data_IF_529041269028
#
_entry.id   IF_529041269028
#
_cell.length_a   1.000
_cell.length_b   1.000
_cell.length_c   1.000
_cell.angle_alpha   90.00
_cell.angle_beta   90.00
_cell.angle_gamma   90.00
#
_symmetry.space_group_name_H-M   'P 1'
#
loop_
_entity.id
_entity.type
_entity.pdbx_description
1 polymer ?
#
# COMPACT_ATOMS: atom_id res chain seq x y z
N UNK A 1 20.00 -2.53 -22.76
CA UNK A 1 19.34 -1.43 -22.20
C UNK A 1 17.61 -2.06 -22.49
N UNK A 2 16.64 -2.12 -21.66
CA UNK A 2 15.06 -2.80 -21.58
C UNK A 2 14.20 -1.43 -21.65
N UNK A 3 13.80 -0.84 -22.92
CA UNK A 3 13.12 0.61 -22.91
C UNK A 3 11.53 0.09 -22.75
N UNK A 4 10.94 -1.15 -22.94
CA UNK A 4 9.83 -1.39 -22.68
C UNK A 4 9.38 -2.00 -21.62
N UNK A 5 10.49 -2.39 -20.74
CA UNK A 5 10.42 -3.10 -19.18
C UNK A 5 10.62 -1.68 -18.26
N UNK A 6 11.52 -0.54 -18.74
CA UNK A 6 11.74 0.43 -18.16
C UNK A 6 9.89 1.24 -18.08
N UNK A 7 9.73 1.17 -19.67
CA UNK A 7 8.36 2.52 -19.70
C UNK A 7 7.00 1.57 -18.38
N UNK A 8 6.96 0.23 -18.61
CA UNK A 8 6.10 -0.52 -18.45
C UNK A 8 6.42 -0.38 -16.84
N UNK A 9 7.33 -0.47 -16.17
CA UNK A 9 7.89 -0.31 -14.88
C UNK A 9 7.76 0.64 -13.90
N UNK A 10 7.88 1.98 -14.75
CA UNK A 10 7.28 3.46 -14.34
C UNK A 10 6.05 3.77 -14.39
N UNK A 11 4.93 2.79 -15.56
CA UNK A 11 3.69 3.08 -15.63
C UNK A 11 3.16 2.69 -14.08
N UNK A 12 3.32 1.05 -13.70
CA UNK A 12 2.63 0.29 -12.33
C UNK A 12 3.33 0.41 -11.51
N UNK A 13 4.29 1.09 -11.39
CA UNK A 13 4.86 1.47 -9.96
C UNK A 13 4.41 3.08 -9.80
N UNK A 14 3.91 4.34 -10.92
CA UNK A 14 3.13 5.36 -11.00
C UNK A 14 1.62 5.41 -10.51
N UNK A 15 1.39 4.09 -11.04
CA UNK A 15 -0.55 3.73 -10.33
C UNK A 15 -0.04 3.38 -8.88
N UNK A 16 0.42 2.47 -8.27
CA UNK A 16 0.91 2.40 -7.40
C UNK A 16 1.35 3.05 -6.10
N UNK A 17 2.11 4.29 -6.40
CA UNK A 17 1.98 5.50 -5.99
C UNK A 17 0.64 6.70 -5.98
N UNK A 18 0.44 6.19 -7.08
CA UNK A 18 -0.68 7.62 -7.28
C UNK A 18 -2.20 7.11 -5.93
N UNK A 19 -1.85 5.47 -5.88
CA UNK A 19 -3.34 5.35 -5.08
C UNK A 19 -3.11 5.73 -3.61
N UNK A 20 -1.44 5.42 -3.70
CA UNK A 20 -1.43 5.46 -1.83
C UNK A 20 -1.42 7.20 -1.47
N UNK A 21 -0.77 8.08 -2.61
CA UNK A 21 -1.32 9.68 -2.98
C UNK A 21 -2.24 10.27 -2.32
N UNK A 22 -3.10 9.57 -3.05
CA UNK A 22 -4.69 9.97 -2.95
C UNK A 22 -5.04 9.89 -1.58
N UNK A 23 -4.78 8.45 -1.14
CA UNK A 23 -4.73 8.00 0.36
C UNK A 23 -4.29 9.47 1.65
N UNK A 24 -3.35 9.81 1.03
CA UNK A 24 -2.34 11.30 2.12
C UNK A 24 -3.20 12.22 1.97
N UNK A 25 -3.48 12.61 0.47
CA UNK A 25 -4.15 13.93 0.02
C UNK A 25 -5.63 13.97 0.43
N UNK A 26 -6.35 12.91 0.96
CA UNK A 26 -7.44 13.21 1.73
C UNK A 26 -7.94 13.28 2.98
N UNK A 27 -6.22 12.94 3.75
CA UNK A 27 -6.01 13.15 4.96
C UNK A 27 -6.66 14.01 5.66
N UNK A 28 -6.38 15.19 5.52
CA UNK A 28 -6.99 16.57 6.34
C UNK A 28 -8.73 16.93 6.28
N UNK A 29 -8.86 16.27 5.39
CA UNK A 29 -10.44 16.34 5.16
C UNK A 29 -11.05 14.82 5.98
N UNK A 30 -10.69 13.88 5.90
CA UNK A 30 -10.97 12.94 7.33
C UNK A 30 -10.88 12.84 8.40
N UNK A 31 -10.04 13.65 8.62
CA UNK A 31 -9.42 14.24 9.97
C UNK A 31 -10.59 14.86 10.82
N UNK A 32 -11.13 15.27 10.12
CA UNK A 32 -12.08 16.34 10.74
C UNK A 32 -13.80 15.20 10.65
N UNK A 33 -14.07 14.39 10.17
CA UNK A 33 -15.14 13.87 9.91
C UNK A 33 -15.56 12.98 11.14
N UNK A 34 -16.63 13.00 11.76
CA UNK A 34 -17.30 11.94 12.34
C UNK A 34 -17.48 10.42 12.09
N UNK A 35 -17.36 9.51 13.32
CA UNK A 35 -16.92 8.15 12.98
C UNK A 35 -17.74 7.67 11.88
N UNK A 36 -19.23 7.98 11.73
CA UNK A 36 -20.20 7.52 10.92
C UNK A 36 -20.08 8.34 9.46
N UNK A 37 -19.04 9.43 9.32
CA UNK A 37 -18.98 9.74 8.32
C UNK A 37 -17.84 9.44 7.33
N UNK A 38 -16.62 9.21 8.39
CA UNK A 38 -15.39 8.35 7.93
C UNK A 38 -15.83 7.24 7.52
N UNK A 39 -16.74 6.23 7.89
CA UNK A 39 -16.80 4.97 8.01
C UNK A 39 -17.41 4.74 6.38
N UNK A 40 -18.51 6.10 5.86
CA UNK A 40 -19.37 5.77 5.07
C UNK A 40 -17.91 6.25 4.06
N UNK A 41 -17.72 7.18 3.81
CA UNK A 41 -16.93 7.24 2.98
C UNK A 41 -15.54 6.54 2.70
N UNK A 42 -15.05 5.63 3.69
CA UNK A 42 -14.37 4.65 3.19
C UNK A 42 -14.53 3.08 2.64
N UNK A 43 -16.06 3.41 2.13
CA UNK A 43 -16.51 2.56 1.50
C UNK A 43 -16.31 2.58 -0.36
N UNK A 44 -16.04 4.34 -0.44
CA UNK A 44 -15.80 4.20 -1.88
C UNK A 44 -14.37 4.02 -2.74
N UNK A 45 -13.39 3.22 -1.75
CA UNK A 45 -12.54 2.81 -2.31
C UNK A 45 -12.52 1.32 -2.77
N UNK A 46 -13.73 0.50 -2.24
CA UNK A 46 -14.12 -0.77 -2.62
C UNK A 46 -14.82 -0.40 -4.01
N UNK A 47 -14.94 -1.14 -5.49
CA UNK A 47 -13.66 -2.32 -5.61
C UNK A 47 -12.25 -1.57 -5.61
N UNK A 48 -12.57 -0.64 -6.50
CA UNK A 48 -11.38 0.31 -7.49
C UNK A 48 -10.11 0.38 -7.05
N UNK A 49 -9.83 0.97 -5.33
CA UNK A 49 -8.49 0.79 -4.76
C UNK A 49 -8.15 -1.01 -4.68
N UNK A 50 -9.13 -1.96 -4.66
CA UNK A 50 -8.45 -3.46 -4.17
C UNK A 50 -7.99 -3.58 -5.64
N UNK A 51 -8.66 -3.43 -6.73
CA UNK A 51 -8.41 -3.91 -7.67
C UNK A 51 -6.88 -3.44 -8.15
N UNK A 52 -6.65 -1.47 -7.66
CA UNK A 52 -5.73 -0.76 -8.69
C UNK A 52 -4.41 -1.39 -7.38
N UNK A 53 -4.59 -1.41 -6.55
CA UNK A 53 -3.79 -2.09 -5.13
C UNK A 53 -3.46 -2.99 -5.84
N UNK A 54 -3.56 -3.97 -7.43
CA UNK A 54 -2.33 -5.32 -7.41
C UNK A 54 -1.23 -4.40 -8.23
N UNK A 55 -1.62 -3.47 -8.56
CA UNK A 55 -0.18 -3.03 -9.17
C UNK A 55 0.65 -2.65 -8.39
N UNK A 56 0.88 -2.81 -6.94
CA UNK A 56 1.91 -2.71 -6.30
C UNK A 56 2.91 -4.14 -5.96
N UNK A 57 2.44 -5.42 -5.80
CA UNK A 57 2.87 -6.25 -5.87
C UNK A 57 3.67 -6.75 -7.46
N UNK A 58 2.75 -6.11 -8.66
CA UNK A 58 3.35 -6.11 -9.77
C UNK A 58 4.96 -5.33 -10.16
N UNK A 59 4.70 -4.02 -9.85
CA UNK A 59 5.47 -3.14 -9.54
C UNK A 59 6.75 -3.44 -8.96
N UNK A 60 6.81 -3.99 -7.70
CA UNK A 60 8.20 -4.44 -7.39
C UNK A 60 8.42 -5.62 -7.65
N UNK A 61 7.69 -6.34 -8.10
CA UNK A 61 8.50 -7.35 -8.94
C UNK A 61 9.21 -7.22 -10.55
N UNK A 62 8.72 -5.83 -10.80
CA UNK A 62 9.29 -5.48 -11.97
C UNK A 62 10.39 -4.33 -11.73
N UNK A 63 10.74 -3.82 -10.72
CA UNK A 63 11.83 -3.29 -10.24
C UNK A 63 12.46 -4.55 -9.68
N UNK A 64 12.66 -5.62 -9.22
CA UNK A 64 13.61 -6.41 -8.92
C UNK A 64 13.73 -7.20 -9.88
N UNK A 65 13.20 -7.48 -11.11
CA UNK A 65 13.49 -7.77 -12.38
C UNK A 65 14.91 -6.56 -12.86
N UNK A 66 14.15 -5.25 -12.98
CA UNK A 66 15.16 -4.43 -13.20
C UNK A 66 16.71 -4.20 -12.30
N UNK A 67 16.30 -4.71 -11.03
CA UNK A 67 17.80 -4.85 -10.70
C UNK A 67 18.58 -5.56 -10.74
N UNK A 68 18.16 -7.06 -10.87
CA UNK A 68 18.38 -8.31 -10.97
C UNK A 68 19.28 -8.28 -12.85
N UNK A 69 18.49 -7.59 -13.71
CA UNK A 69 19.20 -7.09 -15.07
C UNK A 69 20.35 -5.87 -15.11
N UNK A 70 20.73 -5.57 -14.15
CA UNK A 70 21.25 -4.04 -13.70
C UNK A 70 23.14 -4.52 -13.67
N UNK A 71 23.52 -4.05 -13.81
CA UNK A 71 25.30 -4.24 -12.95
C UNK A 71 25.36 -4.06 -11.98
N UNK A 72 26.14 -4.64 -11.32
CA UNK A 72 26.43 -3.52 -9.58
C UNK A 72 27.12 -2.63 -9.67
N UNK A 73 27.97 -2.60 -10.47
CA UNK A 73 29.43 -1.26 -10.73
C UNK A 73 28.30 0.20 -11.46
N UNK A 74 27.54 -0.38 -11.91
CA UNK A 74 26.95 1.12 -12.38
C UNK A 74 25.62 2.00 -10.86
N UNK A 75 25.68 3.27 -10.99
CA UNK A 75 24.69 4.20 -10.26
C UNK A 75 23.50 3.42 -10.47
N UNK A 76 22.92 3.25 -11.44
CA UNK A 76 21.59 2.96 -11.86
C UNK A 76 21.33 1.80 -10.89
N UNK A 77 22.06 0.51 -10.47
CA UNK A 77 21.91 -0.43 -9.60
C UNK A 77 21.19 -0.20 -8.34
N UNK A 78 21.67 0.85 -7.59
CA UNK A 78 21.87 1.15 -6.05
C UNK A 78 20.69 1.81 -6.30
N UNK A 79 20.38 2.88 -7.24
CA UNK A 79 18.69 3.41 -7.27
C UNK A 79 17.75 2.62 -7.52
N UNK A 80 18.39 1.70 -8.22
CA UNK A 80 16.97 0.41 -8.40
C UNK A 80 16.80 -0.18 -6.96
N UNK A 81 17.63 -0.74 -6.54
CA UNK A 81 17.96 -1.09 -4.88
C UNK A 81 17.22 -0.71 -4.08
N UNK A 82 17.50 0.78 -4.31
CA UNK A 82 16.82 1.54 -2.91
C UNK A 82 15.11 1.87 -3.45
N UNK A 83 14.90 1.96 -4.55
CA UNK A 83 13.38 2.33 -4.92
C UNK A 83 12.71 0.71 -4.87
N UNK A 84 13.42 -0.34 -5.17
CA UNK A 84 13.09 -1.78 -4.59
C UNK A 84 12.92 -1.89 -3.16
N UNK A 85 13.67 -1.33 -2.20
CA UNK A 85 13.28 -1.71 -0.75
C UNK A 85 12.34 -0.66 -0.71
N UNK A 86 12.34 0.68 -1.03
CA UNK A 86 11.20 1.51 -0.76
C UNK A 86 9.69 1.23 -1.19
N UNK A 87 9.51 0.42 -2.11
CA UNK A 87 8.23 -0.57 -2.94
C UNK A 87 7.74 -1.71 -1.86
N UNK A 88 9.57 -2.60 -1.20
CA UNK A 88 9.28 -3.89 -0.66
C UNK A 88 8.31 -3.09 1.11
N UNK A 89 8.62 -1.97 1.50
CA UNK A 89 8.57 -1.34 2.83
C UNK A 89 7.00 -0.85 2.64
N UNK A 90 6.73 -0.42 1.14
CA UNK A 90 5.33 -0.21 1.09
C UNK A 90 4.54 -1.13 0.94
N UNK A 91 4.53 -2.21 0.69
CA UNK A 91 3.89 -3.45 0.93
C UNK A 91 4.17 -4.06 1.98
N UNK A 92 5.34 -4.15 2.33
CA UNK A 92 5.39 -4.61 4.50
C UNK A 92 4.31 -3.48 5.20
N UNK A 93 4.22 -2.37 5.02
CA UNK A 93 3.34 -1.39 5.54
C UNK A 93 1.98 -2.04 5.52
N UNK A 94 1.36 -2.36 4.12
CA UNK A 94 -0.09 -2.43 4.31
C UNK A 94 -0.12 -3.86 5.10
N UNK A 95 0.40 -4.82 4.99
CA UNK A 95 0.33 -6.14 5.87
C UNK A 95 0.74 -6.01 7.04
N UNK A 96 1.71 -5.05 7.52
CA UNK A 96 1.85 -4.96 9.07
C UNK A 96 0.96 -4.21 9.67
N UNK A 97 0.75 -3.14 9.36
CA UNK A 97 -0.28 -2.22 9.72
C UNK A 97 -1.68 -1.94 9.38
N UNK A 98 -1.89 -2.27 8.03
CA UNK A 98 -3.35 -1.59 7.48
C UNK A 98 -3.97 -2.74 7.58
N UNK A 99 -3.36 -4.20 7.14
CA UNK A 99 -3.97 -5.58 6.73
C UNK A 99 -4.60 -6.21 8.28
N UNK A 100 -4.35 -5.48 9.41
CA UNK A 100 -4.60 -5.98 10.90
C UNK A 100 -6.26 -4.64 11.23
N UNK A 101 -5.83 -3.71 10.91
CA UNK A 101 -7.00 -2.78 11.61
C UNK A 101 -8.27 -2.95 9.97
N UNK A 102 -7.64 -3.11 8.46
CA UNK A 102 -8.97 -3.94 8.18
C UNK A 102 -9.65 -5.39 8.29
N UNK A 103 -8.90 -5.94 8.93
CA UNK A 103 -9.33 -7.29 9.78
C UNK A 103 -10.64 -6.99 10.43
N UNK A 104 -9.63 -5.81 11.76
CA UNK A 104 -10.91 -5.52 12.58
C UNK A 104 -12.30 -4.60 11.80
N UNK A 105 -12.02 -3.76 11.40
CA UNK A 105 -13.17 -3.06 10.91
C UNK A 105 -14.03 -4.35 9.85
N UNK A 106 -13.51 -5.36 9.61
CA UNK A 106 -14.35 -6.23 8.18
C UNK A 106 -14.86 -7.23 9.41
N UNK A 107 -14.81 -7.71 10.83
CA UNK A 107 -15.49 -8.54 11.37
C UNK A 107 -16.63 -8.69 11.16
N UNK A 108 -17.35 -7.10 10.94
CA UNK A 108 -19.03 -6.92 11.30
C UNK A 108 -19.52 -7.07 9.48
N UNK A 109 -18.67 -7.17 9.00
CA UNK A 109 -18.95 -6.31 7.37
C UNK A 109 -19.11 -7.87 6.57
N UNK A 110 -20.49 -8.29 6.15
CA UNK A 110 -20.79 -9.31 4.85
C UNK A 110 -20.06 -9.32 4.13
N UNK A 111 -18.73 -9.57 3.75
CA UNK A 111 -17.96 -10.14 2.22
C UNK A 111 -18.81 -11.09 1.29
N UNK A 112 -19.05 -10.38 0.93
CA UNK A 112 -19.66 -11.30 -0.65
C UNK A 112 -18.90 -11.32 -1.31
N UNK A 113 -18.55 -12.33 -2.20
CA UNK A 113 -17.61 -12.32 -3.19
C UNK A 113 -15.78 -12.91 -3.58
N UNK A 114 -15.41 -11.97 -4.51
CA UNK A 114 -14.13 -12.57 -4.44
C UNK A 114 -13.25 -11.91 -3.57
N UNK A 115 -13.67 -11.23 -3.10
CA UNK A 115 -12.77 -10.51 -1.93
C UNK A 115 -12.96 -11.53 -0.66
N UNK A 116 -13.54 -12.18 -0.18
CA UNK A 116 -13.90 -13.41 0.91
C UNK A 116 -12.19 -13.99 1.07
N UNK A 117 -12.02 -14.60 0.07
CA UNK A 117 -10.75 -15.57 -0.10
C UNK A 117 -9.34 -14.76 0.08
N UNK A 118 -9.43 -13.57 0.18
CA UNK A 118 -7.87 -12.78 0.68
C UNK A 118 -7.81 -12.56 1.95
N UNK A 119 -8.96 -12.60 2.34
CA UNK A 119 -8.94 -12.34 4.05
C UNK A 119 -9.26 -13.75 5.02
N UNK A 120 -10.16 -14.51 4.10
CA UNK A 120 -9.95 -15.65 5.19
C UNK A 120 -8.68 -16.83 5.26
N UNK A 121 -7.48 -16.59 4.98
CA UNK A 121 -5.93 -17.05 5.14
C UNK A 121 -5.46 -16.43 6.04
N UNK A 122 -5.30 -15.67 7.03
CA UNK A 122 -4.57 -15.21 7.72
C UNK A 122 -4.96 -15.27 9.12
N UNK A 123 -5.56 -16.35 9.82
CA UNK A 123 -5.39 -16.44 10.90
C UNK A 123 -4.28 -16.85 12.24
N UNK A 124 -3.16 -15.73 11.93
CA UNK A 124 -2.11 -16.12 13.23
C UNK A 124 -2.53 -15.44 14.36
N UNK A 125 -2.59 -16.29 15.68
CA UNK A 125 -2.70 -16.70 16.83
C UNK A 125 -4.15 -16.19 17.56
N UNK A 126 -5.05 -16.85 18.21
CA UNK A 126 -5.88 -16.69 19.42
C UNK A 126 -5.26 -16.30 20.34
N UNK A 127 -5.89 -15.54 20.65
CA UNK A 127 -6.31 -14.89 22.24
C UNK A 127 -7.69 -13.95 22.24
N UNK A 128 -8.79 -14.75 22.72
CA UNK A 128 -10.15 -14.15 23.08
C UNK A 128 -9.99 -13.51 24.81
N UNK A 129 -9.50 -11.61 24.60
CA UNK A 129 -9.96 -11.10 25.64
C UNK A 129 -11.27 -10.22 25.29
N UNK A 130 -11.96 -10.81 25.52
CA UNK A 130 -13.56 -10.65 25.83
C UNK A 130 -13.40 -9.40 26.81
N UNK A 131 -13.95 -8.02 26.87
CA UNK A 131 -14.16 -7.15 27.89
C UNK A 131 -13.09 -6.20 28.34
N UNK A 132 -12.33 -5.64 26.78
CA UNK A 132 -11.18 -4.51 26.94
C UNK A 132 -11.81 -3.16 25.37
N UNK A 133 -12.65 -2.77 25.94
CA UNK A 133 -13.25 -1.36 25.11
C UNK A 133 -13.91 -1.55 23.83
N UNK A 134 -14.37 -0.60 23.11
CA UNK A 134 -14.32 0.00 21.52
C UNK A 134 -13.00 -0.10 21.75
N UNK A 135 -12.08 -0.38 21.01
CA UNK A 135 -10.80 -0.43 20.52
C UNK A 135 -11.29 1.76 20.24
N UNK A 136 -10.38 2.46 20.81
CA UNK A 136 -10.35 3.94 20.51
C UNK A 136 -10.77 4.02 19.09
N UNK A 137 -11.80 3.97 18.44
CA UNK A 137 -11.57 4.30 16.73
C UNK A 137 -11.00 4.98 16.27
N UNK A 138 -10.61 6.25 16.91
CA UNK A 138 -9.40 7.33 16.84
C UNK A 138 -8.49 6.87 16.92
N UNK A 139 -7.97 5.85 17.81
CA UNK A 139 -6.68 4.84 17.52
C UNK A 139 -6.16 4.20 16.58
N UNK A 140 -7.38 3.43 16.19
CA UNK A 140 -7.31 2.59 14.89
C UNK A 140 -7.75 3.64 13.28
N UNK A 141 -8.32 4.54 12.93
CA UNK A 141 -8.52 5.28 12.33
C UNK A 141 -6.80 5.95 12.05
N UNK A 142 -6.31 6.93 13.11
CA UNK A 142 -5.27 7.79 13.00
C UNK A 142 -3.94 6.21 12.72
N UNK A 143 -3.99 5.32 13.07
CA UNK A 143 -2.82 4.06 12.64
C UNK A 143 -3.05 3.83 10.86
N UNK A 144 -4.43 3.66 10.85
CA UNK A 144 -4.72 3.28 9.02
C UNK A 144 -4.37 4.19 8.37
N UNK A 145 -4.78 5.75 8.12
CA UNK A 145 -4.46 6.99 8.22
C UNK A 145 -3.25 7.21 7.94
N UNK A 146 -1.97 7.10 9.06
CA UNK A 146 -0.69 7.67 9.04
C UNK A 146 -0.04 6.63 8.32
N UNK A 147 -0.67 4.74 8.66
CA UNK A 147 0.22 3.54 7.55
C UNK A 147 0.07 4.14 5.95
N UNK A 148 -1.07 4.96 5.58
CA UNK A 148 -1.36 5.32 4.13
C UNK A 148 -0.31 6.48 4.15
N UNK A 149 -0.36 7.26 4.83
CA UNK A 149 0.62 8.63 4.60
C UNK A 149 2.37 7.84 4.41
N UNK A 150 2.43 7.07 5.89
CA UNK A 150 3.83 6.33 5.20
C UNK A 150 3.97 5.61 4.09
N UNK A 151 2.98 5.24 3.75
CA UNK A 151 3.04 4.51 1.77
C UNK A 151 3.38 5.68 1.13
N UNK A 152 2.52 6.54 0.78
CA UNK A 152 2.38 7.95 -0.03
C UNK A 152 4.11 7.89 -0.33
N UNK A 153 4.61 8.30 0.76
CA UNK A 153 6.15 8.89 1.01
C UNK A 153 7.04 7.93 0.34
N UNK A 154 6.67 6.10 0.90
CA UNK A 154 7.59 5.13 0.65
C UNK A 154 7.63 5.08 -0.99
N UNK A 155 6.07 5.16 -1.64
CA UNK A 155 5.51 4.91 -2.92
C UNK A 155 6.46 6.40 -3.59
N UNK A 156 6.32 7.31 -3.75
CA UNK A 156 6.71 8.48 -4.21
C UNK A 156 8.69 8.38 -4.22
N UNK A 157 9.10 8.20 -3.17
CA UNK A 157 10.52 7.89 -2.92
C UNK A 157 10.97 6.78 -4.05
N UNK A 158 9.81 5.59 -4.21
CA UNK A 158 10.28 4.56 -4.81
C UNK A 158 10.16 4.72 -6.67
N UNK A 159 9.09 6.00 -6.69
CA UNK A 159 9.10 6.69 -8.48
C UNK A 159 9.85 7.27 -8.51
N UNK A 160 10.37 8.35 -7.75
CA UNK A 160 12.06 9.02 -7.94
C UNK A 160 12.89 8.96 -8.20
N UNK A 161 13.08 7.31 -7.24
CA UNK A 161 14.56 7.01 -7.68
C UNK A 161 14.24 5.73 -9.12
N UNK A 162 13.56 5.10 -8.96
CA UNK A 162 13.40 4.63 -10.50
C UNK A 162 13.64 6.01 -11.71
N UNK A 163 12.81 6.83 -11.72
CA UNK A 163 12.92 7.64 -12.74
C UNK A 163 14.13 8.17 -13.13
N UNK A 164 14.85 8.57 -11.92
CA UNK A 164 15.97 8.81 -11.79
C UNK A 164 17.34 7.67 -12.35
N UNK A 165 17.44 6.41 -12.09
CA UNK A 165 17.47 5.51 -12.12
C UNK A 165 17.91 5.46 -13.91
N UNK A 166 16.87 5.33 -14.57
CA UNK A 166 16.48 5.26 -15.97
C UNK A 166 16.99 6.50 -16.95
N UNK A 167 17.16 7.87 -15.72
CA UNK A 167 17.48 8.86 -16.87
C UNK A 167 19.05 9.32 -16.76
N UNK A 168 19.70 8.15 -15.85
CA UNK A 168 21.52 8.00 -16.01
C UNK A 168 21.66 7.27 -16.96
#
# INVERSE_FOLDING_TARGET
MFPVLQILTIMVVAVAMALALAHLLELPGKMRLSKKDYMTVQRIYYPGFTIGGVAEPIGTLLLLLLLFLTPANVIAFWLFAAAFAAMAAMHAVFWLLIQPVNNFWLKDAELKGLGAGFFSHVSVGGHRIEADAEADWTMLRDLWEWSHAARAVLGLLAFILLVTAIAL
#
